data_IF_788223551283
#
_entry.id   IF_788223551283
#
_cell.length_a   1.000
_cell.length_b   1.000
_cell.length_c   1.000
_cell.angle_alpha   90.00
_cell.angle_beta   90.00
_cell.angle_gamma   90.00
#
_symmetry.space_group_name_H-M   'P 1'
#
loop_
_entity.id
_entity.type
_entity.pdbx_description
1 polymer ?
#
# COMPACT_ATOMS: atom_id res chain seq x y z
N UNK A 1 -24.36 -5.92 -46.78
CA UNK A 1 -24.87 -5.55 -45.18
C UNK A 1 -23.85 -6.47 -44.26
N UNK A 2 -24.56 -7.91 -44.78
CA UNK A 2 -24.19 -8.80 -43.15
C UNK A 2 -22.63 -8.75 -42.96
N UNK A 3 -21.49 -9.37 -44.17
CA UNK A 3 -20.04 -8.77 -44.18
C UNK A 3 -19.34 -7.82 -43.67
N UNK A 4 -19.79 -6.58 -44.51
CA UNK A 4 -19.89 -5.10 -43.30
C UNK A 4 -19.80 -5.40 -41.80
N UNK A 5 -21.00 -5.84 -41.50
CA UNK A 5 -21.30 -5.73 -40.12
C UNK A 5 -20.85 -6.89 -39.31
N UNK A 6 -20.43 -8.03 -39.83
CA UNK A 6 -19.51 -8.92 -39.49
C UNK A 6 -17.95 -8.14 -39.23
N UNK A 7 -17.63 -8.16 -40.45
CA UNK A 7 -16.32 -6.98 -40.13
C UNK A 7 -15.83 -6.14 -39.12
N UNK A 8 -16.64 -5.57 -39.09
CA UNK A 8 -17.03 -4.46 -38.02
C UNK A 8 -17.49 -4.47 -36.47
N UNK A 9 -17.71 -5.89 -36.07
CA UNK A 9 -17.52 -6.65 -34.83
C UNK A 9 -16.37 -7.29 -34.47
N UNK A 10 -15.71 -8.15 -35.70
CA UNK A 10 -14.60 -8.63 -35.60
C UNK A 10 -13.37 -7.25 -34.89
N UNK A 11 -13.54 -6.25 -35.88
CA UNK A 11 -12.60 -4.99 -35.61
C UNK A 11 -12.92 -4.47 -34.13
N UNK A 12 -14.11 -4.26 -33.62
CA UNK A 12 -14.45 -4.01 -32.71
C UNK A 12 -13.86 -5.26 -31.21
N UNK A 13 -13.58 -6.57 -31.36
CA UNK A 13 -13.34 -7.33 -30.44
C UNK A 13 -12.07 -7.78 -30.53
N UNK A 14 -11.46 -6.96 -31.77
CA UNK A 14 -9.66 -7.09 -31.31
C UNK A 14 -9.29 -6.05 -31.13
N UNK A 15 -10.03 -5.25 -30.85
CA UNK A 15 -9.74 -3.80 -30.65
C UNK A 15 -9.90 -3.62 -28.72
N UNK A 16 -11.28 -4.17 -28.54
CA UNK A 16 -11.61 -4.72 -27.11
C UNK A 16 -10.28 -5.78 -26.22
N UNK A 17 -10.09 -6.37 -26.82
CA UNK A 17 -8.62 -7.62 -26.93
C UNK A 17 -7.34 -6.38 -26.53
N UNK A 18 -7.05 -5.76 -27.18
CA UNK A 18 -6.09 -4.88 -27.43
C UNK A 18 -5.77 -4.26 -25.91
N UNK A 19 -6.76 -3.06 -26.00
CA UNK A 19 -6.92 -2.49 -24.76
C UNK A 19 -6.72 -3.16 -23.45
N UNK A 20 -7.62 -4.58 -22.83
CA UNK A 20 -7.69 -5.52 -22.42
C UNK A 20 -6.50 -5.85 -21.79
N UNK A 21 -5.52 -6.06 -22.93
CA UNK A 21 -3.97 -6.65 -22.67
C UNK A 21 -3.47 -5.31 -22.23
N UNK A 22 -3.43 -4.17 -23.07
CA UNK A 22 -2.69 -2.86 -22.38
C UNK A 22 -2.88 -2.28 -20.71
N UNK A 23 -3.75 -2.73 -20.45
CA UNK A 23 -5.10 -2.27 -19.03
C UNK A 23 -4.65 -3.38 -18.27
N UNK A 24 -4.07 -4.73 -18.40
CA UNK A 24 -3.99 -5.88 -17.62
C UNK A 24 -2.35 -5.72 -16.95
N UNK A 25 -1.17 -5.13 -18.09
CA UNK A 25 0.26 -5.05 -18.10
C UNK A 25 0.34 -3.62 -17.22
N UNK A 26 -0.43 -2.79 -17.21
CA UNK A 26 -0.26 -1.68 -16.66
C UNK A 26 -1.08 -1.97 -15.18
N UNK A 27 -1.76 -2.58 -14.66
CA UNK A 27 -2.34 -2.71 -13.48
C UNK A 27 -1.43 -3.74 -13.08
N UNK A 28 -1.18 -4.39 -13.61
CA UNK A 28 0.00 -5.31 -12.85
C UNK A 28 1.26 -4.20 -12.92
N UNK A 29 1.51 -3.58 -13.49
CA UNK A 29 2.88 -2.86 -13.01
C UNK A 29 2.49 -1.89 -12.29
N UNK A 30 1.90 -1.51 -11.44
CA UNK A 30 1.24 -0.68 -10.26
C UNK A 30 1.40 -1.57 -9.16
N UNK A 31 0.59 -2.76 -9.16
CA UNK A 31 0.75 -3.74 -8.05
C UNK A 31 2.44 -3.88 -7.43
N UNK A 32 2.95 -4.24 -8.50
CA UNK A 32 4.86 -4.34 -8.02
C UNK A 32 4.96 -2.74 -7.74
N UNK A 33 4.38 -1.97 -7.75
CA UNK A 33 4.89 -0.72 -7.20
C UNK A 33 4.55 -0.92 -6.14
N UNK A 34 3.01 -1.07 -5.99
CA UNK A 34 2.71 -0.90 -4.29
C UNK A 34 3.66 -2.09 -3.71
N UNK A 35 3.82 -3.19 -4.26
CA UNK A 35 4.88 -4.05 -3.10
C UNK A 35 6.15 -3.89 -2.70
N UNK A 36 6.51 -2.36 -3.53
CA UNK A 36 7.87 -2.22 -3.51
C UNK A 36 7.71 -1.21 -1.95
N UNK A 37 6.41 -0.21 -2.17
CA UNK A 37 6.78 0.79 -1.71
C UNK A 37 6.09 0.05 0.15
N UNK A 38 5.37 -1.11 -0.12
CA UNK A 38 5.24 -1.74 1.51
C UNK A 38 6.58 -1.91 1.67
N UNK A 39 7.58 -2.77 0.73
CA UNK A 39 8.81 -3.15 1.15
C UNK A 39 9.32 -1.86 2.11
N UNK A 40 9.89 -0.35 1.03
CA UNK A 40 9.85 0.39 2.22
C UNK A 40 9.52 1.34 3.36
N UNK A 41 8.19 0.57 3.43
CA UNK A 41 7.50 1.39 4.59
C UNK A 41 7.80 0.42 5.51
N UNK A 42 8.48 -0.83 5.37
CA UNK A 42 8.60 -1.91 6.30
C UNK A 42 10.17 -1.88 6.92
N UNK A 43 10.89 -1.63 6.08
CA UNK A 43 12.06 -1.03 6.40
C UNK A 43 12.42 -0.37 6.99
N UNK A 44 11.45 0.67 7.15
CA UNK A 44 11.59 2.35 7.73
C UNK A 44 11.22 1.91 8.84
N UNK A 45 10.07 1.62 9.07
CA UNK A 45 9.15 0.76 10.13
C UNK A 45 9.88 -0.08 11.47
N UNK A 46 10.57 -0.81 10.93
CA UNK A 46 11.79 -1.71 11.99
C UNK A 46 12.52 -0.90 12.43
N UNK A 47 12.99 0.37 11.99
CA UNK A 47 14.35 1.07 12.25
C UNK A 47 13.78 2.36 13.77
N UNK A 48 12.21 2.63 13.87
CA UNK A 48 11.82 3.29 14.31
C UNK A 48 11.99 3.21 15.86
N UNK A 49 11.77 2.11 16.54
CA UNK A 49 11.63 2.09 17.89
C UNK A 49 13.23 2.70 18.12
N UNK A 50 14.17 2.11 17.90
CA UNK A 50 15.37 2.50 17.99
C UNK A 50 16.05 3.90 17.92
N UNK A 51 15.32 4.42 16.67
CA UNK A 51 15.69 6.16 16.30
C UNK A 51 14.62 6.66 17.59
N UNK A 52 13.52 6.13 17.82
CA UNK A 52 12.56 6.90 19.15
C UNK A 52 13.46 6.83 20.57
N UNK A 53 14.16 5.62 21.18
CA UNK A 53 14.60 5.56 21.82
C UNK A 53 15.58 6.56 22.00
N UNK A 54 16.79 6.79 21.10
CA UNK A 54 17.61 8.09 21.39
C UNK A 54 17.26 9.37 21.16
N UNK A 55 15.92 9.77 20.52
CA UNK A 55 15.57 10.65 20.72
C UNK A 55 15.03 11.01 22.47
N UNK A 56 14.36 10.22 22.76
CA UNK A 56 13.96 10.34 24.04
C UNK A 56 14.80 10.43 24.85
N UNK A 57 15.88 9.23 25.01
CA UNK A 57 16.69 9.74 25.68
C UNK A 57 17.33 10.79 26.03
N UNK A 58 17.95 11.63 24.92
CA UNK A 58 18.55 12.83 24.92
C UNK A 58 17.44 13.74 25.06
N UNK A 59 16.57 14.22 25.10
CA UNK A 59 15.09 15.07 25.45
C UNK A 59 15.04 14.50 26.67
N UNK A 60 14.93 13.63 27.58
CA UNK A 60 14.81 13.29 28.75
C UNK A 60 16.21 13.86 29.97
N UNK A 61 16.98 13.94 29.25
CA UNK A 61 18.67 14.11 30.00
C UNK A 61 18.71 15.66 29.84
N UNK A 62 18.06 16.52 28.27
CA UNK A 62 18.38 18.00 28.75
C UNK A 62 17.17 18.22 29.79
N UNK A 63 16.33 17.39 29.76
CA UNK A 63 14.99 18.08 30.77
C UNK A 63 15.57 18.00 32.02
N UNK A 64 15.83 16.51 32.65
CA UNK A 64 16.34 15.80 34.00
C UNK A 64 17.83 16.78 34.28
N UNK A 65 18.28 17.86 34.08
CA UNK A 65 19.28 18.92 34.78
C UNK A 65 20.18 18.24 35.31
N UNK A 66 20.54 17.06 34.62
CA UNK A 66 21.66 16.08 35.95
C UNK A 66 21.39 15.01 36.65
N UNK A 67 19.51 14.96 36.88
CA UNK A 67 19.08 13.97 37.44
C UNK A 67 19.11 12.38 36.74
N UNK A 68 19.56 11.58 37.24
CA UNK A 68 19.55 10.42 37.17
C UNK A 68 18.42 9.79 36.19
N UNK A 69 18.81 9.35 34.91
CA UNK A 69 17.47 8.26 34.40
C UNK A 69 16.96 7.33 35.03
N UNK A 70 16.03 7.20 34.78
CA UNK A 70 15.29 5.70 35.33
C UNK A 70 15.28 5.00 33.70
N UNK A 71 15.83 3.58 33.79
CA UNK A 71 15.98 3.02 32.20
C UNK A 71 14.81 2.45 32.21
N UNK A 72 14.28 1.87 32.88
CA UNK A 72 13.26 0.93 32.93
C UNK A 72 11.57 1.61 32.36
N UNK A 73 11.58 2.99 33.29
CA UNK A 73 10.76 3.67 32.89
C UNK A 73 10.91 4.23 31.15
N UNK A 74 11.97 4.45 30.31
CA UNK A 74 12.29 4.91 29.00
C UNK A 74 12.32 3.87 28.64
N UNK A 75 12.64 2.18 28.77
CA UNK A 75 12.39 0.95 28.26
C UNK A 75 10.77 0.93 27.88
N UNK A 76 9.90 1.17 29.09
CA UNK A 76 8.23 0.92 28.87
C UNK A 76 8.12 2.28 27.82
N UNK A 77 8.02 3.57 27.79
CA UNK A 77 7.67 4.48 27.16
C UNK A 77 8.21 3.79 25.84
N UNK A 78 9.62 3.52 25.54
CA UNK A 78 9.68 3.07 23.85
C UNK A 78 8.94 1.65 23.65
N UNK A 79 8.85 0.82 24.00
CA UNK A 79 7.61 -0.55 23.90
C UNK A 79 6.34 -0.06 23.66
N UNK A 80 5.80 0.89 24.38
CA UNK A 80 4.37 1.24 23.87
C UNK A 80 4.66 2.42 23.08
N UNK A 81 5.52 3.25 22.64
CA UNK A 81 5.57 3.40 21.07
C UNK A 81 5.75 2.51 20.15
N UNK A 82 6.34 1.59 20.07
CA UNK A 82 6.64 0.51 19.31
C UNK A 82 5.36 -0.22 18.94
N UNK A 83 4.48 -0.65 19.90
CA UNK A 83 3.41 -1.39 20.30
C UNK A 83 2.10 0.22 18.99
N UNK A 84 2.19 1.16 19.56
CA UNK A 84 1.45 2.02 18.85
C UNK A 84 1.39 1.74 17.19
N UNK A 85 3.26 2.37 17.22
CA UNK A 85 3.65 2.06 15.67
C UNK A 85 3.84 1.11 15.03
N UNK A 86 3.42 -0.15 15.40
CA UNK A 86 3.53 -1.44 14.33
C UNK A 86 2.68 -0.96 13.18
N UNK A 87 2.97 -1.61 12.23
CA UNK A 87 2.55 -1.78 10.83
C UNK A 87 2.43 -3.06 10.52
N UNK A 88 2.70 -3.82 10.92
CA UNK A 88 3.30 -5.23 10.26
C UNK A 88 1.86 -6.11 9.55
N UNK A 89 0.86 -5.91 10.58
CA UNK A 89 -0.06 -6.62 10.24
C UNK A 89 -0.74 -5.89 8.66
N UNK A 90 -1.09 -4.92 8.64
CA UNK A 90 -1.38 -3.71 7.64
C UNK A 90 -0.29 -3.98 6.87
N UNK A 91 0.83 -4.00 6.61
CA UNK A 91 1.44 -4.33 5.47
C UNK A 91 1.52 -5.89 4.97
N UNK A 92 1.24 -7.05 5.69
CA UNK A 92 1.11 -8.28 5.79
C UNK A 92 -0.43 -8.40 4.84
N UNK A 93 -1.40 -7.75 5.18
CA UNK A 93 -2.27 -7.68 4.68
C UNK A 93 -2.98 -7.14 3.09
N UNK A 94 -2.13 -6.15 3.19
CA UNK A 94 -1.05 -4.96 2.07
C UNK A 94 -1.13 -6.22 0.82
N UNK A 95 0.01 -6.71 1.49
CA UNK A 95 0.96 -7.44 0.30
C UNK A 95 -0.14 -8.80 0.30
N UNK A 96 -1.29 -9.51 0.86
CA UNK A 96 -1.82 -10.41 0.40
C UNK A 96 -2.81 -9.84 -0.63
N UNK A 97 -3.24 -8.86 -0.30
CA UNK A 97 -4.70 -7.93 -1.55
C UNK A 97 -3.45 -8.09 -2.93
N UNK A 98 -2.24 -7.53 -2.55
CA UNK A 98 -1.52 -6.99 -3.89
C UNK A 98 -1.35 -8.89 -4.39
N UNK A 99 -1.23 -9.90 -4.29
CA UNK A 99 -1.08 -10.97 -4.52
C UNK A 99 -2.16 -11.34 -5.34
N UNK A 100 -3.54 -11.56 -4.04
CA UNK A 100 -5.01 -11.54 -4.71
C UNK A 100 -5.14 -10.62 -5.97
N UNK A 101 -5.12 -9.83 -5.92
CA UNK A 101 -5.21 -8.39 -7.39
C UNK A 101 -4.60 -8.96 -7.93
N UNK A 102 -3.38 -9.33 -8.49
CA UNK A 102 -2.50 -9.78 -9.36
C UNK A 102 -2.87 -10.77 -10.12
N UNK A 103 -3.46 -12.01 -9.18
CA UNK A 103 -3.89 -13.56 -9.57
C UNK A 103 -5.04 -12.98 -10.45
N UNK A 104 -6.22 -12.45 -9.73
CA UNK A 104 -7.73 -11.96 -10.26
C UNK A 104 -6.99 -11.40 -12.05
N UNK A 105 -6.18 -10.44 -11.86
CA UNK A 105 -5.56 -9.79 -13.17
C UNK A 105 -5.19 -11.30 -14.39
N UNK A 106 -4.92 -11.85 -13.43
CA UNK A 106 -4.31 -13.44 -14.51
C UNK A 106 -5.04 -14.21 -14.80
N UNK A 107 -6.35 -14.09 -14.17
CA UNK A 107 -7.49 -15.16 -14.44
C UNK A 107 -8.04 -14.97 -15.70
N UNK A 108 -9.29 -15.82 -16.25
CA UNK A 108 -9.91 -15.89 -17.66
C UNK A 108 -11.23 -15.24 -17.07
N UNK A 109 -12.08 -15.36 -15.97
CA UNK A 109 -12.89 -14.91 -15.35
C UNK A 109 -13.18 -13.32 -15.20
N UNK A 110 -14.61 -12.54 -15.37
CA UNK A 110 -14.87 -11.55 -14.85
C UNK A 110 -14.25 -10.85 -13.50
N UNK A 111 -13.39 -10.32 -12.94
CA UNK A 111 -13.17 -10.01 -11.23
C UNK A 111 -13.51 -8.50 -11.14
N UNK A 112 -14.10 -7.48 -11.95
CA UNK A 112 -14.59 -6.54 -11.60
C UNK A 112 -14.76 -6.03 -10.18
N UNK A 113 -16.17 -6.51 -9.74
CA UNK A 113 -16.18 -6.82 -8.06
C UNK A 113 -15.10 -7.00 -7.53
N UNK A 114 -14.49 -8.37 -7.45
CA UNK A 114 -13.31 -8.39 -6.49
C UNK A 114 -12.20 -7.69 -6.98
N UNK A 115 -12.14 -6.95 -7.90
CA UNK A 115 -11.32 -6.24 -7.67
C UNK A 115 -11.44 -4.85 -7.43
N UNK A 116 -12.05 -4.11 -6.94
CA UNK A 116 -13.02 -3.23 -6.91
C UNK A 116 -13.03 -3.46 -5.45
N UNK A 117 -13.33 -4.35 -4.56
CA UNK A 117 -13.24 -5.17 -3.23
C UNK A 117 -11.75 -4.73 -2.82
N UNK A 118 -11.09 -5.72 -3.83
CA UNK A 118 -9.48 -5.30 -3.01
C UNK A 118 -9.23 -3.75 -2.97
N UNK A 119 -9.02 -3.25 -4.13
CA UNK A 119 -8.97 -1.77 -4.03
C UNK A 119 -9.17 -0.84 -2.48
N UNK A 120 -10.29 -1.27 -2.22
CA UNK A 120 -10.92 -0.62 -1.08
C UNK A 120 -10.36 -1.26 0.40
N UNK A 121 -10.43 -2.36 0.72
CA UNK A 121 -9.27 -3.12 1.63
C UNK A 121 -7.90 -2.60 1.18
N UNK A 122 -7.17 -2.21 0.02
CA UNK A 122 -5.67 -1.90 0.23
C UNK A 122 -5.69 -0.67 1.04
N UNK A 123 -6.49 0.56 0.39
CA UNK A 123 -6.83 1.66 0.69
C UNK A 123 -7.06 1.78 2.36
N UNK A 124 -8.40 0.92 2.86
CA UNK A 124 -7.93 0.83 4.28
C UNK A 124 -6.75 0.27 4.88
N UNK A 125 -6.16 -0.63 4.46
CA UNK A 125 -4.56 -0.48 5.13
C UNK A 125 -3.69 0.43 4.62
N UNK A 126 -3.75 1.10 3.75
CA UNK A 126 -3.05 2.38 3.68
C UNK A 126 -3.29 3.30 4.18
N UNK A 127 -4.47 3.86 4.83
CA UNK A 127 -5.39 4.39 5.80
C UNK A 127 -4.88 4.40 7.27
N UNK A 128 -4.69 3.18 7.52
CA UNK A 128 -3.96 2.85 9.09
C UNK A 128 -2.62 2.49 9.12
N UNK A 129 -1.77 2.47 7.78
CA UNK A 129 -0.28 2.60 8.29
C UNK A 129 -0.45 4.60 8.03
N UNK A 130 -0.34 5.08 7.81
CA UNK A 130 -0.50 6.39 7.29
C UNK A 130 -1.19 7.06 9.30
N UNK A 131 -1.70 6.72 10.04
CA UNK A 131 -2.41 6.87 10.96
C UNK A 131 -1.03 6.14 12.32
N UNK A 132 -0.97 5.31 11.63
CA UNK A 132 0.33 4.66 12.79
C UNK A 132 2.07 5.78 12.80
N UNK A 133 1.53 5.67 11.13
CA UNK A 133 3.17 6.46 10.59
C UNK A 133 3.83 7.28 11.45
N UNK A 134 3.38 8.09 12.19
CA UNK A 134 4.09 9.16 12.89
C UNK A 134 5.39 9.36 12.54
N UNK A 135 5.27 9.44 11.67
CA UNK A 135 6.70 9.83 10.69
C UNK A 135 6.36 10.49 9.42
N UNK A 136 7.55 11.42 9.30
CA UNK A 136 7.06 12.10 7.56
C UNK A 136 7.53 11.35 6.58
N UNK A 137 8.93 10.00 6.94
CA UNK A 137 9.49 9.99 5.46
C UNK A 137 7.82 8.57 4.93
N UNK A 138 7.58 7.95 6.33
CA UNK A 138 6.44 6.87 6.14
C UNK A 138 5.26 7.10 5.24
N UNK A 139 4.67 8.71 5.95
CA UNK A 139 3.57 9.36 5.60
C UNK A 139 3.96 10.04 3.86
N UNK A 140 4.78 10.10 3.51
CA UNK A 140 5.13 10.45 2.11
C UNK A 140 5.54 8.86 1.11
N UNK A 141 5.55 8.04 1.72
CA UNK A 141 5.43 6.66 1.32
C UNK A 141 4.09 6.52 1.07
N UNK A 142 3.29 6.45 2.17
CA UNK A 142 1.52 6.13 2.21
C UNK A 142 0.86 7.16 0.83
N UNK A 143 1.32 8.31 1.26
CA UNK A 143 0.86 9.41 0.18
C UNK A 143 0.98 8.71 -1.82
N UNK A 144 2.17 8.41 -1.87
CA UNK A 144 2.57 7.79 -3.08
C UNK A 144 1.55 6.51 -3.71
N UNK A 145 1.46 5.87 -1.79
CA UNK A 145 1.00 3.88 -2.01
C UNK A 145 -0.51 4.25 -2.50
N UNK A 146 -1.18 5.67 -1.71
CA UNK A 146 -2.38 6.07 -2.36
C UNK A 146 -2.81 6.39 -3.20
N UNK A 147 -1.87 7.17 -4.00
CA UNK A 147 -1.89 8.01 -5.19
C UNK A 147 -2.26 6.58 -6.24
N UNK A 148 -1.07 5.58 -5.83
CA UNK A 148 -1.30 4.38 -7.05
C UNK A 148 -2.47 3.86 -6.70
N UNK A 149 -2.95 3.47 -5.51
CA UNK A 149 -4.57 2.69 -5.35
C UNK A 149 -5.73 3.81 -6.36
N UNK A 150 -5.49 5.12 -6.47
CA UNK A 150 -6.67 6.02 -7.11
C UNK A 150 -5.92 5.22 -8.30
N UNK A 151 -5.44 5.50 -9.04
CA UNK A 151 -4.98 5.56 -10.48
C UNK A 151 -5.36 4.01 -10.74
N UNK A 152 -5.22 2.98 -10.01
CA UNK A 152 -5.96 1.85 -10.13
C UNK A 152 -7.45 1.22 -10.27
N UNK A 153 -7.77 2.23 -9.25
CA UNK A 153 -9.30 2.42 -9.15
C UNK A 153 -9.56 3.28 -10.31
N UNK A 154 -9.20 3.98 -10.75
CA UNK A 154 -10.08 4.96 -12.21
C UNK A 154 -9.97 3.72 -13.63
N UNK A 155 -8.69 3.33 -13.40
CA UNK A 155 -8.93 2.22 -14.25
C UNK A 155 -9.50 1.14 -14.37
N UNK A 156 -9.80 0.61 -13.12
CA UNK A 156 -10.64 -0.23 -13.12
C UNK A 156 -11.96 0.11 -13.65
N UNK A 157 -12.73 1.22 -13.68
CA UNK A 157 -13.95 1.73 -13.71
C UNK A 157 -13.51 2.02 -14.97
N UNK A 158 -12.84 1.99 -15.84
CA UNK A 158 -13.15 2.47 -17.47
C UNK A 158 -13.26 1.75 -18.11
N UNK A 159 -13.68 0.15 -17.84
CA UNK A 159 -13.36 -0.92 -18.65
C UNK A 159 -14.17 -1.69 -18.26
N UNK A 160 -15.31 -1.45 -17.19
CA UNK A 160 -17.01 -1.93 -17.33
C UNK A 160 -17.85 -1.08 -18.61
#
# INVERSE_FOLDING_TARGET
>A
LAEAATAALDRLDEMRRREGRALQRELAGRVRRLTRLAGRIEALARRRPAQRRRLLQARVREIAGGLALDPARLVQEVALFAERADVTEELVRLRSHCAAFAAYLAGKQPAGRRLDFLLQEMNREANTIGSKAGDAAVSQLVVELKEQLEKMREQAQNVE
#
